data_IF_322078766605
#
_entry.id   IF_322078766605
#
_cell.length_a   1.000
_cell.length_b   1.000
_cell.length_c   1.000
_cell.angle_alpha   90.00
_cell.angle_beta   90.00
_cell.angle_gamma   90.00
#
_symmetry.space_group_name_H-M   'P 1'
#
loop_
_entity.id
_entity.type
_entity.pdbx_description
1 polymer ?
#
# COMPACT_ATOMS: atom_id res chain seq x y z
N UNK A 1 -21.65 30.78 10.94
CA UNK A 1 -21.41 29.93 10.29
C UNK A 1 -20.27 28.98 11.05
N UNK A 2 -20.80 28.30 11.97
CA UNK A 2 -19.16 27.43 12.08
C UNK A 2 -19.23 26.55 11.28
N UNK A 3 -17.72 26.26 10.62
CA UNK A 3 -16.83 25.54 10.02
C UNK A 3 -16.80 24.22 10.99
N UNK A 4 -17.45 23.44 10.83
CA UNK A 4 -17.13 21.69 11.77
C UNK A 4 -16.27 21.57 10.56
N UNK A 5 -14.74 22.06 11.00
CA UNK A 5 -13.81 21.15 11.41
C UNK A 5 -13.86 19.31 11.30
N UNK A 6 -14.57 18.87 9.96
CA UNK A 6 -14.14 17.24 10.21
C UNK A 6 -13.10 16.78 10.60
N UNK A 7 -12.72 16.41 12.02
CA UNK A 7 -11.54 15.70 12.25
C UNK A 7 -11.38 14.60 11.58
N UNK A 8 -9.78 14.76 10.82
CA UNK A 8 -9.58 13.86 10.03
C UNK A 8 -7.78 13.19 10.77
N UNK A 9 -8.11 12.16 10.42
CA UNK A 9 -6.67 11.56 10.73
C UNK A 9 -5.36 12.23 9.71
N UNK A 10 -4.31 12.30 10.52
CA UNK A 10 -2.70 12.34 9.29
C UNK A 10 -2.41 11.99 8.20
N UNK A 11 -2.43 12.26 7.32
CA UNK A 11 -2.36 11.62 5.56
C UNK A 11 -0.64 11.00 5.38
N UNK A 12 -0.21 10.33 4.72
CA UNK A 12 0.54 10.02 4.36
C UNK A 12 0.87 9.47 2.70
N UNK A 13 0.97 9.91 1.89
CA UNK A 13 1.44 9.47 0.31
C UNK A 13 2.39 8.65 0.46
N UNK A 14 2.18 6.93 -0.03
CA UNK A 14 3.39 5.95 -0.39
C UNK A 14 3.19 5.87 -1.63
N UNK A 15 5.15 5.98 -1.99
CA UNK A 15 5.70 5.67 -3.11
C UNK A 15 5.56 4.08 -3.43
N UNK A 16 6.43 3.52 -4.82
CA UNK A 16 6.50 2.49 -4.90
C UNK A 16 7.31 1.24 -3.36
N UNK A 17 8.41 2.15 -3.71
CA UNK A 17 9.71 1.87 -2.56
C UNK A 17 8.57 1.73 -1.27
N UNK A 18 7.83 2.51 -1.12
CA UNK A 18 6.95 2.64 0.50
C UNK A 18 6.62 1.76 0.27
N UNK A 19 5.33 1.14 -0.30
CA UNK A 19 4.47 -0.18 -0.67
C UNK A 19 4.98 -1.47 -0.32
N UNK A 20 7.05 -1.52 -1.16
CA UNK A 20 7.68 -2.23 -1.20
C UNK A 20 7.95 -2.63 0.82
N UNK A 21 8.55 -1.39 1.32
CA UNK A 21 8.83 -1.64 2.63
C UNK A 21 7.36 -2.35 3.64
N UNK A 22 6.48 -1.41 3.68
CA UNK A 22 4.98 -1.57 4.17
C UNK A 22 4.22 -2.78 3.82
N UNK A 23 5.03 -3.97 2.85
CA UNK A 23 4.34 -4.79 2.57
C UNK A 23 5.28 -6.24 2.65
N UNK A 24 6.60 -5.86 2.80
CA UNK A 24 7.44 -6.80 2.51
C UNK A 24 8.38 -7.00 3.93
N UNK A 25 8.31 -6.17 4.85
CA UNK A 25 8.72 -5.89 5.60
C UNK A 25 7.58 -6.01 7.17
N UNK A 26 8.29 -6.03 8.25
CA UNK A 26 7.75 -5.74 9.68
C UNK A 26 8.04 -5.35 10.55
N UNK A 27 8.97 -4.65 10.34
CA UNK A 27 10.16 -4.01 11.10
C UNK A 27 10.05 -2.46 10.40
N UNK A 28 9.70 -1.92 9.41
CA UNK A 28 9.85 -0.24 9.16
C UNK A 28 9.15 0.50 9.17
N UNK A 29 9.34 1.73 9.33
CA UNK A 29 7.97 2.32 9.61
C UNK A 29 6.70 2.70 8.65
N UNK A 30 6.91 1.92 7.25
CA UNK A 30 5.93 2.31 6.37
C UNK A 30 5.16 0.82 6.83
N UNK A 31 5.54 -0.20 7.30
CA UNK A 31 4.71 -1.30 8.20
C UNK A 31 3.92 -0.69 9.28
N UNK A 32 4.95 -0.17 9.86
CA UNK A 32 3.86 0.52 11.28
C UNK A 32 2.72 1.53 10.63
N UNK A 33 3.28 2.26 9.80
CA UNK A 33 1.93 2.90 9.42
C UNK A 33 1.01 2.09 8.97
N UNK A 34 0.96 1.36 8.00
CA UNK A 34 -0.32 0.18 7.80
C UNK A 34 -0.89 -0.40 8.73
N UNK A 35 0.33 -0.38 9.92
CA UNK A 35 -0.74 -0.98 11.12
C UNK A 35 -1.76 0.41 11.18
N UNK A 36 -1.11 1.25 11.64
CA UNK A 36 -1.76 2.76 11.97
C UNK A 36 -2.94 3.18 11.53
N UNK A 37 -2.82 2.55 10.09
CA UNK A 37 -3.92 2.73 9.19
C UNK A 37 -5.44 1.91 8.93
N UNK A 38 -5.11 0.60 9.17
CA UNK A 38 -5.59 -0.41 10.17
C UNK A 38 -6.61 -0.21 11.22
N UNK A 39 -5.95 0.72 11.98
CA UNK A 39 -6.58 1.31 13.46
C UNK A 39 -7.16 2.69 12.79
N UNK A 40 -7.74 2.76 11.58
CA UNK A 40 -8.06 4.19 11.79
C UNK A 40 -7.23 5.59 12.51
N UNK A 41 -6.03 5.41 13.00
CA UNK A 41 -5.26 6.70 13.22
C UNK A 41 -4.66 7.04 12.16
N UNK A 42 -3.92 7.13 10.68
CA UNK A 42 -3.85 7.17 9.82
C UNK A 42 -4.42 7.25 8.36
N UNK A 43 -4.14 7.86 7.24
CA UNK A 43 -4.63 7.55 6.56
C UNK A 43 -3.52 7.34 5.25
N UNK A 44 -3.76 6.27 4.39
CA UNK A 44 -2.70 5.89 3.56
C UNK A 44 -3.34 6.55 2.16
N UNK A 45 -2.22 6.94 0.81
CA UNK A 45 -2.80 7.30 0.11
C UNK A 45 -1.76 6.72 -1.21
N UNK A 46 -2.26 6.40 -2.38
CA UNK A 46 -1.31 5.67 -3.39
C UNK A 46 -1.50 5.50 -4.58
N UNK A 47 -1.31 6.13 -5.56
CA UNK A 47 -1.83 6.46 -7.32
C UNK A 47 -1.61 4.81 -8.00
N UNK A 48 -1.95 5.13 -9.20
CA UNK A 48 -1.56 4.17 -9.68
C UNK A 48 -0.61 4.05 -9.90
N UNK A 49 0.62 4.53 -10.75
CA UNK A 49 2.22 4.50 -10.70
C UNK A 49 2.54 3.06 -9.80
N UNK A 50 2.65 4.13 -8.12
CA UNK A 50 3.18 3.70 -7.14
C UNK A 50 2.60 2.18 -7.36
N UNK A 51 1.60 1.86 -7.46
CA UNK A 51 0.86 0.61 -7.28
C UNK A 51 1.49 -0.45 -8.83
N UNK A 52 1.72 0.36 -9.71
CA UNK A 52 2.33 -0.37 -11.12
C UNK A 52 3.53 -0.87 -10.71
N UNK A 53 4.70 0.40 -10.10
CA UNK A 53 5.91 0.20 -9.74
C UNK A 53 5.94 -1.02 -8.85
N UNK A 54 4.81 -0.78 -7.78
CA UNK A 54 5.34 -2.68 -6.71
C UNK A 54 4.70 -3.88 -7.63
N UNK A 55 3.63 -3.85 -8.56
CA UNK A 55 3.74 -5.06 -9.77
C UNK A 55 4.52 -5.40 -10.09
N UNK A 56 5.44 -4.43 -10.90
CA UNK A 56 6.15 -4.55 -11.66
C UNK A 56 7.22 -5.30 -11.21
N UNK A 57 8.02 -4.94 -9.29
CA UNK A 57 8.73 -5.47 -8.48
C UNK A 57 8.63 -6.95 -8.24
N UNK A 58 6.98 -7.27 -7.93
CA UNK A 58 7.02 -8.13 -7.24
C UNK A 58 7.01 -9.11 -8.41
N UNK A 59 6.34 -9.46 -9.61
CA UNK A 59 6.03 -9.94 -10.72
C UNK A 59 7.89 -10.67 -11.10
N UNK A 60 8.77 -9.40 -11.41
CA UNK A 60 9.73 -9.60 -11.46
C UNK A 60 10.88 -10.09 -10.50
N UNK A 61 10.79 -10.38 -9.35
CA UNK A 61 11.39 -10.72 -8.50
C UNK A 61 10.70 -12.09 -7.42
N UNK A 62 9.85 -12.22 -7.35
CA UNK A 62 8.87 -13.30 -6.90
C UNK A 62 9.25 -14.39 -7.65
N UNK A 63 9.45 -15.30 -8.34
CA UNK A 63 9.97 -16.27 -9.26
C UNK A 63 10.08 -17.60 -9.28
N UNK A 64 9.18 -18.57 -9.08
CA UNK A 64 9.31 -20.26 -9.28
C UNK A 64 9.58 -20.58 -11.02
N UNK A 65 10.72 -21.21 -11.01
CA UNK A 65 10.81 -21.83 -12.41
C UNK A 65 10.65 -20.91 -13.35
N UNK A 66 11.34 -19.55 -13.20
CA UNK A 66 11.04 -18.29 -13.86
C UNK A 66 9.78 -17.63 -14.25
N UNK A 67 8.59 -18.62 -14.00
CA UNK A 67 7.12 -17.49 -13.87
C UNK A 67 6.90 -17.09 -12.65
N UNK A 68 6.42 -16.08 -12.38
CA UNK A 68 5.69 -15.49 -11.55
C UNK A 68 5.45 -16.06 -10.42
N UNK A 69 5.36 -16.01 -9.30
CA UNK A 69 4.60 -16.84 -8.38
C UNK A 69 3.43 -16.36 -7.93
N UNK A 70 3.14 -15.16 -7.96
CA UNK A 70 1.62 -14.43 -8.02
C UNK A 70 0.91 -14.18 -9.34
N UNK A 71 0.05 -14.48 -9.39
CA UNK A 71 -1.22 -13.94 -10.43
C UNK A 71 -1.33 -12.35 -11.01
N UNK A 72 -1.98 -11.79 -11.36
CA UNK A 72 -2.58 -10.23 -12.05
C UNK A 72 -3.73 -10.55 -10.62
N UNK A 73 -4.52 -11.39 -10.70
CA UNK A 73 -5.72 -11.61 -10.43
C UNK A 73 -5.79 -11.66 -8.30
N UNK A 74 -4.80 -12.25 -8.21
CA UNK A 74 -4.36 -12.37 -6.29
C UNK A 74 -3.65 -11.40 -5.85
N UNK A 75 -2.72 -10.54 -7.07
CA UNK A 75 -2.04 -9.10 -6.63
C UNK A 75 -3.32 -8.03 -6.59
N UNK A 76 -4.45 -8.05 -7.55
CA UNK A 76 -5.49 -7.48 -7.37
C UNK A 76 -6.57 -7.04 -6.28
N UNK A 77 -6.76 -8.59 -6.04
CA UNK A 77 -7.56 -9.16 -4.60
C UNK A 77 -6.66 -8.18 -3.21
N UNK A 78 -5.18 -8.38 -3.12
CA UNK A 78 -4.32 -7.88 -2.40
C UNK A 78 -4.18 -6.21 -2.01
N UNK A 79 -4.52 -5.21 -3.42
CA UNK A 79 -4.56 -4.08 -3.80
C UNK A 79 -5.98 -3.71 -2.88
N UNK A 80 -6.64 -4.66 -3.48
CA UNK A 80 -8.54 -4.27 -2.55
C UNK A 80 -8.75 -3.85 -1.48
N UNK A 81 -7.81 -5.43 -0.30
CA UNK A 81 -7.85 -5.34 0.50
C UNK A 81 -6.82 -4.61 1.57
N UNK A 82 -6.01 -3.44 1.07
CA UNK A 82 -5.02 -2.70 1.65
C UNK A 82 -5.99 -1.31 2.26
N UNK A 83 -5.42 -1.01 3.45
CA UNK A 83 -6.07 0.20 4.02
C UNK A 83 -5.87 1.60 3.16
N UNK A 84 -5.60 1.53 1.51
CA UNK A 84 -5.29 2.79 0.99
C UNK A 84 -6.30 3.19 0.28
N UNK A 85 -6.07 4.54 0.35
CA UNK A 85 -7.06 5.32 -1.09
C UNK A 85 -6.20 5.23 -2.12
N UNK A 86 -7.05 5.11 -3.21
CA UNK A 86 -6.11 5.41 -4.22
C UNK A 86 -6.73 6.09 -4.88
N UNK A 87 -5.55 6.98 -5.51
CA UNK A 87 -5.51 8.21 -6.09
C UNK A 87 -5.73 8.55 -7.51
#
# INVERSE_FOLDING_TARGET
MIVMMSWRPPGYRFTAKDLVKALCSDETEQSLLLMAAIHGKVELFADATAWNGFLWLVMSTFKVDGKPLYTGLELGALKTSLPIVWL
#
